data_IF_427681608405
#
_entry.id   IF_427681608405
#
_cell.length_a   1.000
_cell.length_b   1.000
_cell.length_c   1.000
_cell.angle_alpha   90.00
_cell.angle_beta   90.00
_cell.angle_gamma   90.00
#
_symmetry.space_group_name_H-M   'P 1'
#
loop_
_entity.id
_entity.type
_entity.pdbx_description
1 polymer ?
#
# COMPACT_ATOMS: atom_id res chain seq x y z
N UNK A 1 9.19 9.93 -11.41
CA UNK A 1 10.00 8.83 -10.63
C UNK A 1 9.48 8.68 -9.24
N UNK A 2 9.66 8.22 -8.98
CA UNK A 2 9.39 6.96 -7.63
C UNK A 2 9.36 7.79 -6.13
N UNK A 3 8.81 7.24 -5.70
CA UNK A 3 8.88 7.75 -3.89
C UNK A 3 10.79 7.87 -3.67
N UNK A 4 10.97 8.59 -3.04
CA UNK A 4 12.44 9.19 -2.10
C UNK A 4 12.68 7.54 -1.48
N UNK A 5 14.22 7.45 -0.92
CA UNK A 5 14.12 5.90 -0.30
C UNK A 5 13.46 6.33 0.97
N UNK A 6 14.07 7.40 1.72
CA UNK A 6 13.08 7.87 3.16
C UNK A 6 11.86 7.16 3.22
N UNK A 7 11.19 7.66 2.43
CA UNK A 7 9.18 7.06 1.98
C UNK A 7 9.35 5.79 1.90
N UNK A 8 9.99 5.19 1.44
CA UNK A 8 10.08 3.72 0.76
C UNK A 8 10.60 3.22 2.23
N UNK A 9 11.43 3.68 2.53
CA UNK A 9 11.80 2.83 4.18
C UNK A 9 10.62 2.96 4.86
N UNK A 10 9.92 4.18 5.19
CA UNK A 10 8.43 4.44 5.97
C UNK A 10 7.34 3.32 6.15
N UNK A 11 7.45 3.47 4.33
CA UNK A 11 5.74 2.67 4.13
C UNK A 11 5.94 1.18 4.13
N UNK A 12 7.06 1.00 3.76
CA UNK A 12 7.70 -0.40 4.20
C UNK A 12 7.65 -0.89 5.05
N UNK A 13 8.17 -0.27 6.24
CA UNK A 13 8.08 -1.05 7.46
C UNK A 13 7.05 -1.08 8.32
N UNK A 14 5.96 0.36 7.77
CA UNK A 14 4.51 0.50 8.02
C UNK A 14 3.77 -0.85 7.66
N UNK A 15 4.09 -1.40 6.85
CA UNK A 15 3.16 -2.59 6.25
C UNK A 15 3.53 -3.80 6.27
N UNK A 16 4.81 -3.73 7.21
CA UNK A 16 5.70 -5.32 7.30
C UNK A 16 5.65 -5.66 6.47
N UNK A 17 6.29 -5.34 5.39
CA UNK A 17 6.42 -5.80 3.86
C UNK A 17 5.45 -6.73 3.45
N UNK A 18 4.87 -6.72 4.21
CA UNK A 18 3.23 -7.13 3.09
C UNK A 18 2.65 -6.17 2.44
N UNK A 19 1.56 -6.90 1.29
CA UNK A 19 0.55 -6.24 0.86
C UNK A 19 -1.23 -5.69 1.31
N UNK A 20 -1.06 -4.13 0.94
CA UNK A 20 -1.72 -3.45 1.94
C UNK A 20 -3.57 -3.62 1.52
N UNK A 21 -3.24 -4.60 0.81
CA UNK A 21 -5.04 -5.20 -0.24
C UNK A 21 -5.12 -6.82 0.42
N UNK A 22 -3.86 -7.68 -0.11
CA UNK A 22 -4.57 -8.70 0.14
C UNK A 22 -4.10 -9.14 1.06
N UNK A 23 -2.58 -8.57 1.84
CA UNK A 23 -2.24 -8.89 3.42
C UNK A 23 -0.84 -10.02 3.19
N UNK A 24 -0.68 -10.23 2.06
CA UNK A 24 0.26 -11.49 1.95
C UNK A 24 1.62 -10.81 1.40
N UNK A 25 2.06 -11.29 2.65
CA UNK A 25 4.35 -11.52 2.41
C UNK A 25 4.80 -11.36 1.40
N UNK A 26 5.53 -10.39 1.14
CA UNK A 26 6.15 -10.04 -0.07
C UNK A 26 7.53 -9.98 0.07
N UNK A 27 8.12 -9.51 1.21
CA UNK A 27 9.45 -9.25 1.15
C UNK A 27 9.89 -8.18 0.27
N UNK A 28 11.08 -8.48 -0.64
CA UNK A 28 11.68 -7.52 -1.61
C UNK A 28 10.65 -7.84 -2.83
N UNK A 29 9.59 -8.18 -3.15
CA UNK A 29 8.69 -8.52 -4.40
C UNK A 29 7.58 -7.98 -3.68
N UNK A 30 7.48 -6.19 -3.91
CA UNK A 30 6.55 -5.32 -3.26
C UNK A 30 6.69 -4.04 -4.49
N UNK A 31 5.65 -3.43 -4.37
CA UNK A 31 6.18 -1.97 -5.29
C UNK A 31 5.01 -0.96 -4.49
N UNK A 32 5.71 -0.02 -4.83
CA UNK A 32 5.01 1.19 -4.17
C UNK A 32 3.89 2.00 -5.15
N UNK A 33 3.01 2.23 -4.82
CA UNK A 33 1.86 2.61 -6.07
C UNK A 33 1.61 4.46 -5.65
N UNK A 34 1.03 4.77 -6.58
CA UNK A 34 0.73 6.37 -6.37
C UNK A 34 -1.10 5.97 -6.18
N UNK A 35 -1.23 6.41 -4.79
CA UNK A 35 -2.49 6.36 -4.38
C UNK A 35 -3.12 7.58 -5.92
N UNK A 36 -2.81 8.15 -6.03
CA UNK A 36 -3.69 9.58 -6.57
C UNK A 36 -2.19 9.77 -7.48
N UNK A 37 -2.46 9.27 -9.04
CA UNK A 37 -1.42 9.07 -9.97
C UNK A 37 -0.42 10.48 -10.25
N UNK A 38 0.37 10.42 -10.44
CA UNK A 38 1.24 12.06 -10.79
C UNK A 38 0.45 12.56 -11.78
N UNK A 39 0.13 11.97 -12.71
CA UNK A 39 -0.42 12.67 -14.27
C UNK A 39 -1.53 13.39 -13.35
N UNK A 40 -1.66 13.44 -12.73
CA UNK A 40 -3.20 13.88 -11.85
C UNK A 40 -2.72 14.80 -10.78
N UNK A 41 -1.49 14.81 -10.71
CA UNK A 41 -1.40 16.25 -9.53
C UNK A 41 -0.52 14.91 -8.36
N UNK A 42 -0.31 14.00 -8.24
CA UNK A 42 -0.27 13.18 -6.97
C UNK A 42 1.10 13.27 -6.70
N UNK A 43 1.44 13.48 -4.99
CA UNK A 43 2.50 13.82 -4.77
C UNK A 43 3.24 12.52 -4.71
N UNK A 44 5.14 12.62 -4.51
CA UNK A 44 5.52 11.73 -3.88
C UNK A 44 5.81 11.54 -2.47
N UNK A 45 4.78 11.25 -1.69
CA UNK A 45 4.96 11.59 0.14
C UNK A 45 3.93 10.12 0.50
N UNK A 46 4.32 10.10 1.99
CA UNK A 46 3.58 8.66 2.20
C UNK A 46 2.42 8.79 2.58
N UNK A 47 1.83 9.43 2.39
CA UNK A 47 0.17 9.52 2.31
C UNK A 47 -0.62 8.83 1.22
N UNK A 48 0.26 9.61 0.01
CA UNK A 48 0.19 9.32 -0.99
C UNK A 48 0.36 7.61 -1.62
N UNK A 49 0.80 6.95 -0.75
CA UNK A 49 1.82 5.97 -1.06
C UNK A 49 1.15 4.71 -0.66
N UNK A 50 0.47 3.43 -1.35
CA UNK A 50 0.54 2.19 -0.94
C UNK A 50 1.34 1.33 -1.42
N UNK A 51 1.82 0.29 -0.47
CA UNK A 51 2.54 -0.72 -0.95
C UNK A 51 2.00 -2.08 -1.41
N UNK A 52 1.98 -2.63 -2.34
CA UNK A 52 1.22 -3.78 -3.17
C UNK A 52 2.04 -4.91 -3.71
N UNK A 53 1.68 -6.00 -3.46
CA UNK A 53 1.88 -7.12 -4.06
C UNK A 53 2.09 -6.98 -5.81
N UNK A 54 3.31 -7.81 -6.40
CA UNK A 54 2.66 -7.62 -7.65
C UNK A 54 1.39 -7.46 -8.49
N UNK A 55 0.38 -8.89 -7.72
CA UNK A 55 -0.39 -9.32 -8.25
C UNK A 55 -1.60 -7.35 -8.16
N UNK A 56 -1.60 -7.88 -7.16
CA UNK A 56 -2.68 -6.16 -6.62
C UNK A 56 -1.87 -4.64 -7.48
N UNK A 57 -1.16 -4.70 -7.74
CA UNK A 57 -0.50 -3.38 -8.23
C UNK A 57 -1.01 -3.96 -9.79
N UNK A 58 -0.45 -5.01 -10.32
CA UNK A 58 -1.30 -5.00 -12.08
C UNK A 58 -2.90 -4.73 -12.11
N UNK A 59 -3.45 -5.35 -10.90
CA UNK A 59 -5.18 -4.96 -10.99
C UNK A 59 -5.44 -3.35 -11.27
N UNK A 60 -4.30 -2.67 -10.46
CA UNK A 60 -4.62 -1.09 -10.03
C UNK A 60 -4.35 -0.58 -11.96
N UNK A 61 -3.76 -1.29 -12.85
CA UNK A 61 -3.38 -0.49 -14.08
C UNK A 61 -4.79 -1.26 -14.76
N UNK A 62 -5.44 -1.64 -14.94
CA UNK A 62 -6.89 -2.57 -15.43
C UNK A 62 -7.94 -0.94 -15.07
N UNK A 63 -8.24 -0.35 -14.06
CA UNK A 63 -9.11 0.46 -14.04
C UNK A 63 -9.60 1.20 -14.88
N UNK A 64 -10.47 0.92 -15.56
CA UNK A 64 -11.31 1.79 -16.57
C UNK A 64 -12.39 2.74 -16.60
N UNK A 65 -12.73 3.42 -16.54
CA UNK A 65 -13.99 4.48 -16.07
C UNK A 65 -14.87 4.63 -16.45
N UNK A 66 -15.36 3.41 -17.69
CA UNK A 66 -16.56 2.76 -17.82
C UNK A 66 -17.30 2.02 -16.98
N UNK A 67 -16.23 1.46 -16.14
CA UNK A 67 -16.62 -0.33 -15.38
C UNK A 67 -17.14 0.20 -14.37
N UNK A 68 -18.68 -0.69 -13.87
CA UNK A 68 -19.07 -0.43 -13.05
C UNK A 68 -18.27 -0.51 -11.42
N UNK A 69 -19.27 0.09 -10.28
CA UNK A 69 -18.34 0.82 -9.09
C UNK A 69 -18.27 -1.10 -8.90
N UNK A 70 -16.49 -0.94 -7.99
CA UNK A 70 -16.47 -1.98 -7.65
C UNK A 70 -15.93 -3.17 -8.69
N UNK A 71 -15.43 -2.52 -9.97
CA UNK A 71 -14.61 -3.44 -10.82
C UNK A 71 -13.04 -2.79 -10.63
N UNK A 72 -12.89 -1.55 -10.18
CA UNK A 72 -11.61 -0.87 -9.54
C UNK A 72 -11.92 -0.36 -8.23
N UNK A 73 -10.35 -0.04 -7.60
CA UNK A 73 -10.12 0.31 -6.44
C UNK A 73 -10.46 1.87 -6.75
N UNK A 74 -10.67 2.91 -5.74
CA UNK A 74 -11.36 4.44 -5.75
C UNK A 74 -9.97 4.29 -4.72
N UNK A 75 -9.66 6.05 -5.00
CA UNK A 75 -8.47 6.48 -4.39
C UNK A 75 -8.62 6.47 -2.73
N UNK A 76 -10.13 6.79 -2.42
CA UNK A 76 -10.58 6.71 -1.29
C UNK A 76 -10.55 5.14 -0.41
N UNK A 77 -10.46 4.18 -1.38
CA UNK A 77 -10.82 2.77 -1.25
C UNK A 77 -9.64 2.86 -0.53
N UNK A 78 -7.94 2.45 -1.49
CA UNK A 78 -6.88 2.36 -1.16
C UNK A 78 -6.62 3.01 0.31
N UNK A 79 -7.12 4.39 0.61
CA UNK A 79 -6.28 4.86 1.83
C UNK A 79 -6.86 3.84 2.72
N UNK A 80 -8.07 4.10 2.65
CA UNK A 80 -8.76 3.41 3.82
C UNK A 80 -8.42 2.02 4.60
N UNK A 81 -7.98 0.67 3.01
CA UNK A 81 -7.58 -0.30 3.31
C UNK A 81 -5.46 -0.25 3.67
N UNK A 82 -4.76 0.94 3.18
CA UNK A 82 -3.64 1.07 3.52
C UNK A 82 -3.61 1.56 5.05
N UNK A 83 -4.56 2.22 5.77
CA UNK A 83 -4.81 2.88 7.00
C UNK A 83 -5.24 1.94 7.57
N UNK A 84 -6.21 0.91 7.20
CA UNK A 84 -6.57 -0.14 8.63
C UNK A 84 -5.40 -1.41 8.60
N UNK A 85 -4.57 -1.85 7.59
CA UNK A 85 -3.75 -2.46 7.52
C UNK A 85 -2.42 -1.72 8.46
N UNK A 86 -2.01 -0.37 7.88
CA UNK A 86 -1.04 0.23 8.90
C UNK A 86 -1.47 -0.10 10.37
N UNK A 87 -2.29 0.22 11.28
CA UNK A 87 -3.02 0.05 12.17
C UNK A 87 -3.07 -1.44 13.03
N UNK A 88 -3.18 -2.46 11.87
CA UNK A 88 -3.17 -3.87 12.17
C UNK A 88 -1.52 -4.21 12.33
N UNK A 89 -0.62 -3.91 11.65
CA UNK A 89 0.98 -4.11 12.03
C UNK A 89 1.57 -3.33 12.78
N UNK A 90 1.17 -2.36 13.11
CA UNK A 90 1.31 -1.39 14.69
C UNK A 90 0.98 -2.61 15.67
N UNK A 91 -0.50 -3.02 15.89
CA UNK A 91 -0.40 -4.17 16.97
C UNK A 91 0.57 -4.74 17.08
N UNK A 92 0.74 -5.74 15.94
CA UNK A 92 1.61 -6.54 15.87
C UNK A 92 2.96 -6.59 16.65
N UNK A 93 3.75 -5.26 16.14
CA UNK A 93 4.78 -4.84 16.52
C UNK A 93 4.79 -4.73 17.92
N UNK A 94 3.68 -4.06 18.49
CA UNK A 94 3.47 -4.03 19.74
C UNK A 94 3.93 -5.50 21.05
N UNK A 95 2.75 -6.47 20.12
CA UNK A 95 2.89 -7.64 20.94
C UNK A 95 4.40 -8.19 20.84
N UNK A 96 4.68 -8.07 19.41
CA UNK A 96 6.17 -8.99 19.14
C UNK A 96 7.31 -9.14 20.10
N UNK A 97 7.75 -8.68 20.85
CA UNK A 97 8.17 -8.59 22.14
C UNK A 97 8.52 -9.09 23.25
N UNK A 98 6.47 -9.94 23.40
CA UNK A 98 6.01 -10.56 24.35
C UNK A 98 5.98 -11.93 23.72
N UNK A 99 5.80 -12.04 22.23
CA UNK A 99 5.92 -13.33 21.74
C UNK A 99 6.95 -13.97 21.48
N UNK A 100 8.39 -13.69 21.46
CA UNK A 100 9.29 -13.59 21.16
C UNK A 100 9.89 -14.39 22.31
N UNK A 101 10.05 -14.21 23.81
CA UNK A 101 10.32 -14.53 25.01
C UNK A 101 9.96 -15.79 24.92
#
# INVERSE_FOLDING_TARGET
MSFSQKIADEVLSACGRSCCICHKFCGTKIELHHIKQRANGGADSFDNCIPLCFDCHSDMGKADPGHPKGKHYSENELKLHRDAWYEKVKGRQFCRPLVIV
#
